data_IF_330381346755
#
_entry.id   IF_330381346755
#
_cell.length_a   1.000
_cell.length_b   1.000
_cell.length_c   1.000
_cell.angle_alpha   90.00
_cell.angle_beta   90.00
_cell.angle_gamma   90.00
#
_symmetry.space_group_name_H-M   'P 1'
#
loop_
_entity.id
_entity.type
_entity.pdbx_description
1 polymer ?
#
# COMPACT_ATOMS: atom_id res chain seq x y z
N UNK A 1 -18.69 7.13 11.63
CA UNK A 1 -17.60 6.46 11.93
C UNK A 1 -16.09 7.20 11.16
N UNK A 2 -14.87 6.71 11.32
CA UNK A 2 -14.01 6.95 10.84
C UNK A 2 -13.74 7.25 8.95
N UNK A 3 -13.84 7.86 8.36
CA UNK A 3 -13.85 7.46 6.77
C UNK A 3 -15.33 7.36 6.34
N UNK A 4 -16.58 8.03 6.94
CA UNK A 4 -17.34 8.01 6.70
C UNK A 4 -17.94 9.25 6.41
N UNK A 5 -18.98 9.60 5.21
CA UNK A 5 -19.15 11.01 4.93
C UNK A 5 -20.80 10.64 5.32
N UNK A 6 -21.63 11.81 5.82
CA UNK A 6 -23.26 11.66 5.97
C UNK A 6 -23.41 12.41 4.31
N UNK A 7 -24.56 11.56 4.17
CA UNK A 7 -25.09 12.00 2.50
C UNK A 7 -26.81 12.42 3.00
N UNK A 8 -27.24 13.36 3.53
CA UNK A 8 -28.03 14.11 4.14
C UNK A 8 -28.87 15.03 4.06
N UNK A 9 -30.00 14.74 3.31
CA UNK A 9 -30.91 15.87 2.99
C UNK A 9 -32.75 16.23 3.62
N UNK A 10 -32.75 16.52 4.84
CA UNK A 10 -34.12 16.24 5.62
C UNK A 10 -34.75 17.73 5.16
N UNK A 11 -35.78 17.89 5.42
CA UNK A 11 -36.57 19.10 5.49
C UNK A 11 -36.35 19.60 7.06
N UNK A 12 -35.43 18.89 8.16
CA UNK A 12 -35.85 19.44 9.12
C UNK A 12 -35.05 18.73 9.62
N UNK A 13 -33.54 19.50 9.97
CA UNK A 13 -32.09 19.04 10.69
C UNK A 13 -32.76 18.84 11.99
N UNK A 14 -33.36 19.30 12.77
CA UNK A 14 -33.47 19.46 14.22
C UNK A 14 -34.07 18.28 14.23
N UNK A 15 -34.73 17.16 13.78
CA UNK A 15 -35.42 15.99 13.80
C UNK A 15 -34.69 14.17 13.93
N UNK A 16 -33.76 14.73 13.28
CA UNK A 16 -32.75 13.88 12.74
C UNK A 16 -32.13 12.82 14.13
N UNK A 17 -32.60 11.20 13.95
CA UNK A 17 -31.38 10.29 15.38
C UNK A 17 -31.30 9.51 14.37
N UNK A 18 -30.63 9.65 12.92
CA UNK A 18 -29.99 8.72 12.17
C UNK A 18 -27.87 8.89 12.23
N UNK A 19 -27.67 7.69 11.82
CA UNK A 19 -26.22 8.21 11.29
C UNK A 19 -26.29 7.28 10.25
N UNK A 20 -26.40 8.29 8.73
CA UNK A 20 -25.71 8.06 7.16
C UNK A 20 -24.21 7.99 7.66
N UNK A 21 -23.85 6.66 7.05
CA UNK A 21 -22.42 6.47 6.97
C UNK A 21 -21.48 6.30 5.94
N UNK A 22 -21.66 6.58 4.66
CA UNK A 22 -21.20 6.00 3.25
C UNK A 22 -20.01 5.98 3.14
N UNK A 23 -19.16 4.75 3.26
CA UNK A 23 -17.80 5.06 3.15
C UNK A 23 -17.03 5.53 2.16
N UNK A 24 -17.43 6.48 1.21
CA UNK A 24 -16.91 7.74 0.77
C UNK A 24 -15.99 8.43 1.49
N UNK A 25 -15.99 9.22 2.70
CA UNK A 25 -14.78 9.37 3.22
C UNK A 25 -13.72 8.66 3.54
N UNK A 26 -13.46 7.24 3.10
CA UNK A 26 -12.59 6.35 3.29
C UNK A 26 -12.35 6.37 1.77
N UNK A 27 -12.50 7.05 0.93
CA UNK A 27 -12.08 7.54 -0.61
C UNK A 27 -10.35 7.96 -0.68
N UNK A 28 -10.29 8.98 0.08
CA UNK A 28 -9.01 10.25 0.09
C UNK A 28 -8.01 8.65 0.62
N UNK A 29 -8.25 8.20 1.46
CA UNK A 29 -7.42 6.95 1.68
C UNK A 29 -7.20 5.68 0.89
N UNK A 30 -7.92 5.28 0.07
CA UNK A 30 -8.13 4.29 -0.86
C UNK A 30 -7.07 5.13 -1.86
N UNK A 31 -7.31 6.33 -2.03
CA UNK A 31 -6.24 6.88 -3.41
C UNK A 31 -5.34 7.20 -2.87
N UNK A 32 -5.11 7.93 -1.83
CA UNK A 32 -3.69 7.90 -1.57
C UNK A 32 -2.76 6.01 -1.70
N UNK A 33 -3.22 5.38 -0.90
CA UNK A 33 -2.72 3.82 -1.27
C UNK A 33 -2.56 3.55 -2.30
N UNK A 34 -3.69 3.57 -2.91
CA UNK A 34 -3.19 3.23 -4.45
C UNK A 34 -2.21 3.57 -5.68
N UNK A 35 -2.62 4.97 -5.38
CA UNK A 35 -1.78 6.57 -6.49
C UNK A 35 -0.46 6.84 -6.06
N UNK A 36 -0.40 7.21 -4.49
CA UNK A 36 0.54 7.47 -4.18
C UNK A 36 1.69 6.67 -3.65
N UNK A 37 1.40 5.77 -2.77
CA UNK A 37 1.70 4.45 -1.81
C UNK A 37 2.07 2.83 -3.61
N UNK A 38 1.33 3.33 -4.17
CA UNK A 38 1.24 2.18 -5.01
C UNK A 38 1.03 1.02 -4.97
N UNK A 39 0.00 0.68 -3.88
CA UNK A 39 0.08 -0.78 -3.36
C UNK A 39 -1.70 -1.19 -3.83
N UNK A 40 -1.21 -2.25 -4.92
CA UNK A 40 -2.71 -2.61 -5.23
C UNK A 40 -2.58 -4.04 -4.97
N UNK A 41 -3.77 -5.09 -5.55
CA UNK A 41 -4.16 -5.93 -5.33
C UNK A 41 -3.82 -7.15 -6.47
N UNK A 42 -3.42 -7.97 -6.13
CA UNK A 42 -3.18 -9.16 -7.12
C UNK A 42 -4.40 -9.73 -7.97
N UNK A 43 -4.11 -9.94 -8.89
CA UNK A 43 -4.80 -10.79 -9.76
C UNK A 43 -4.67 -12.83 -9.44
N UNK A 44 -3.54 -12.86 -8.94
CA UNK A 44 -3.17 -13.99 -8.65
C UNK A 44 -3.93 -13.72 -7.47
N UNK A 45 -4.53 -14.83 -6.87
CA UNK A 45 -5.59 -15.75 -5.57
C UNK A 45 -4.71 -16.84 -5.23
N UNK A 46 -4.48 -17.76 -5.37
CA UNK A 46 -3.65 -18.94 -4.57
C UNK A 46 -3.02 -18.41 -3.89
N UNK A 47 -1.87 -17.65 -3.74
CA UNK A 47 -1.18 -16.94 -2.25
C UNK A 47 -1.54 -15.97 -2.19
N UNK A 48 -0.82 -15.22 -1.40
CA UNK A 48 -0.30 -13.70 -0.79
C UNK A 48 0.39 -13.43 -1.98
N UNK A 49 0.13 -12.15 -2.67
CA UNK A 49 0.39 -11.32 -3.77
C UNK A 49 0.08 -9.82 -4.08
N UNK A 50 0.42 -9.15 -4.23
CA UNK A 50 0.06 -7.41 -4.83
C UNK A 50 1.30 -7.07 -5.61
N UNK A 51 0.43 -6.05 -6.14
CA UNK A 51 1.50 -5.16 -6.80
C UNK A 51 1.82 -3.98 -6.48
N UNK A 52 3.34 -3.66 -6.65
CA UNK A 52 3.44 -2.33 -5.94
C UNK A 52 4.55 -1.08 -7.01
N UNK A 53 3.78 -0.38 -6.74
CA UNK A 53 4.27 0.84 -7.69
C UNK A 53 4.55 1.96 -7.19
N UNK A 54 5.67 2.59 -6.55
CA UNK A 54 5.63 3.94 -5.96
C UNK A 54 5.42 4.68 -6.49
N UNK A 55 4.66 5.96 -6.42
CA UNK A 55 4.34 6.67 -6.93
C UNK A 55 4.76 8.63 -6.28
N UNK A 56 5.71 8.79 -5.64
CA UNK A 56 5.80 9.86 -5.19
C UNK A 56 5.89 10.79 -5.85
N UNK A 57 4.77 11.64 -5.63
CA UNK A 57 5.64 13.40 -6.32
C UNK A 57 6.67 13.71 -6.34
N UNK A 58 6.92 14.75 -7.20
CA UNK A 58 8.53 15.39 -6.92
C UNK A 58 8.55 16.33 -5.81
N UNK A 59 7.57 16.76 -5.30
CA UNK A 59 7.42 17.30 -3.69
C UNK A 59 7.27 16.63 -2.81
N UNK A 60 7.15 15.04 -2.66
CA UNK A 60 7.58 14.55 -1.85
C UNK A 60 8.93 13.44 -1.76
N UNK A 61 9.52 13.93 -2.93
CA UNK A 61 10.97 13.30 -2.98
C UNK A 61 12.17 13.76 -2.02
N UNK A 62 12.12 14.43 -1.36
CA UNK A 62 12.87 15.13 -0.22
C UNK A 62 13.76 13.86 0.39
N UNK A 63 15.20 13.70 0.26
CA UNK A 63 16.21 13.07 0.73
C UNK A 63 15.88 12.61 2.04
N UNK A 64 15.80 11.32 2.67
CA UNK A 64 15.51 11.22 4.21
C UNK A 64 14.34 10.79 4.23
N UNK A 65 13.42 11.08 3.78
CA UNK A 65 11.83 11.66 3.99
C UNK A 65 11.16 10.11 4.45
N UNK A 66 10.60 10.07 5.09
CA UNK A 66 10.08 8.48 5.34
C UNK A 66 8.30 9.12 5.39
N UNK A 67 7.57 8.03 4.94
CA UNK A 67 6.37 8.02 4.34
C UNK A 67 6.18 6.42 4.77
N UNK A 68 4.66 6.48 5.61
CA UNK A 68 4.51 5.05 6.08
C UNK A 68 2.75 4.71 6.66
N UNK A 69 2.39 3.78 6.13
CA UNK A 69 1.20 3.06 6.06
C UNK A 69 1.13 1.91 7.30
N UNK A 70 0.39 1.83 8.41
CA UNK A 70 0.66 1.09 9.38
C UNK A 70 -0.69 0.36 9.96
N UNK A 71 -0.10 -0.94 9.94
CA UNK A 71 -1.40 -1.72 9.75
C UNK A 71 -2.30 -2.04 8.76
N UNK A 72 -1.82 -1.82 7.74
CA UNK A 72 -2.13 -2.88 6.34
C UNK A 72 -2.54 -3.92 6.35
N UNK A 73 -3.95 -4.11 6.28
CA UNK A 73 -4.55 -5.90 6.44
C UNK A 73 -4.88 -6.52 4.95
N UNK A 74 -4.38 -7.46 4.19
CA UNK A 74 -4.36 -7.69 2.59
C UNK A 74 -4.07 -9.05 2.93
N UNK A 75 -4.99 -10.17 2.49
CA UNK A 75 -4.99 -11.56 2.41
C UNK A 75 -4.65 -11.91 3.86
N UNK A 76 -5.20 -11.68 5.11
CA UNK A 76 -5.09 -12.40 6.30
C UNK A 76 -3.76 -11.92 6.94
N UNK A 77 -2.80 -11.37 5.94
CA UNK A 77 -1.25 -10.93 6.25
C UNK A 77 -1.60 -8.99 6.94
N UNK A 78 -1.33 -8.78 8.15
CA UNK A 78 -0.97 -7.09 8.71
C UNK A 78 0.25 -7.04 8.77
N UNK A 79 0.55 -6.00 8.18
CA UNK A 79 1.87 -5.10 8.17
C UNK A 79 2.06 -3.66 8.01
N UNK A 80 3.65 -3.01 8.54
CA UNK A 80 3.37 -1.69 8.02
C UNK A 80 4.29 -1.35 6.89
N UNK A 81 4.06 -0.81 6.18
CA UNK A 81 4.62 -0.64 4.55
C UNK A 81 5.39 1.11 4.91
N UNK A 82 6.59 0.85 4.33
CA UNK A 82 7.34 2.25 4.65
C UNK A 82 7.81 2.64 3.47
N UNK A 83 8.38 3.55 2.53
CA UNK A 83 8.95 4.40 1.92
C UNK A 83 10.51 5.35 2.10
N UNK A 84 11.13 5.07 2.30
CA UNK A 84 12.24 6.01 2.65
C UNK A 84 12.85 6.46 1.53
N UNK A 85 13.05 8.02 1.08
CA UNK A 85 13.67 8.46 0.17
C UNK A 85 14.91 8.65 0.21
N UNK A 86 15.64 7.82 -0.57
CA UNK A 86 16.88 8.31 -1.23
C UNK A 86 17.50 9.06 -2.61
N UNK A 87 18.82 8.98 -2.27
CA UNK A 87 19.15 10.37 -3.44
C UNK A 87 18.98 9.89 -4.44
N UNK A 88 18.89 8.38 -5.09
CA UNK A 88 18.49 7.91 -6.47
C UNK A 88 17.85 6.67 -6.68
N UNK A 89 16.65 6.53 -5.58
CA UNK A 89 16.05 5.14 -5.07
C UNK A 89 15.14 5.34 -4.31
N UNK A 90 14.01 4.73 -3.45
CA UNK A 90 13.19 4.47 -2.92
C UNK A 90 13.33 2.72 -1.99
N UNK A 91 13.48 2.93 -0.61
CA UNK A 91 13.97 2.14 0.24
C UNK A 91 12.70 1.75 0.30
N UNK A 92 11.73 0.76 0.11
CA UNK A 92 10.54 -0.17 0.96
C UNK A 92 10.85 -0.77 1.83
N UNK A 93 10.28 -0.52 2.79
CA UNK A 93 10.35 -1.76 3.86
C UNK A 93 8.84 -1.96 4.19
N UNK A 94 9.09 -3.52 4.56
CA UNK A 94 7.95 -4.32 4.91
C UNK A 94 7.96 -5.31 6.27
N UNK A 95 7.14 -4.67 7.13
CA UNK A 95 7.23 -5.33 8.61
C UNK A 95 6.01 -5.98 8.77
N UNK A 96 6.05 -7.05 9.11
CA UNK A 96 4.80 -8.17 8.93
C UNK A 96 4.43 -8.28 10.60
N UNK A 97 3.59 -8.19 11.17
CA UNK A 97 3.12 -7.80 12.37
C UNK A 97 3.21 -9.59 13.21
N UNK A 98 2.80 -10.58 12.27
CA UNK A 98 2.35 -11.93 13.42
C UNK A 98 3.62 -13.27 13.00
N UNK A 99 3.67 -13.20 11.68
CA UNK A 99 4.24 -14.57 11.30
C UNK A 99 4.98 -14.12 10.22
N UNK A 100 6.45 -14.75 10.83
CA UNK A 100 8.11 -14.53 9.66
C UNK A 100 7.65 -15.00 8.64
N UNK A 101 7.60 -14.67 7.05
CA UNK A 101 7.32 -14.99 6.02
C UNK A 101 8.55 -14.84 5.15
N UNK A 102 8.63 -15.62 3.94
CA UNK A 102 9.81 -15.20 2.89
C UNK A 102 9.16 -13.64 1.94
N UNK A 103 9.60 -13.19 1.45
CA UNK A 103 9.40 -11.86 0.56
C UNK A 103 10.57 -12.07 -0.87
N UNK A 104 9.67 -12.31 -2.06
CA UNK A 104 9.90 -12.46 -3.04
C UNK A 104 9.36 -11.51 -3.93
N UNK A 105 10.32 -10.44 -4.23
CA UNK A 105 9.57 -9.39 -5.10
C UNK A 105 10.44 -9.77 -6.76
N UNK A 106 9.27 -9.47 -7.34
CA UNK A 106 9.61 -9.66 -8.88
C UNK A 106 9.39 -8.11 -9.40
N UNK A 107 10.53 -7.67 -10.09
CA UNK A 107 10.64 -6.42 -11.12
C UNK A 107 9.76 -6.89 -12.44
N UNK A 108 8.93 -5.57 -12.86
CA UNK A 108 7.76 -6.29 -13.70
C UNK A 108 8.21 -5.09 -15.12
N UNK A 109 8.28 -5.68 -16.70
CA UNK A 109 8.14 -4.19 -17.21
C UNK A 109 7.08 -3.71 -17.53
N UNK A 110 6.82 -2.98 -18.89
CA UNK A 110 5.79 -2.24 -19.23
C UNK A 110 4.80 -3.54 -19.51
N UNK A 111 5.25 -4.49 -20.59
CA UNK A 111 4.06 -5.86 -20.19
C UNK A 111 4.26 -7.14 -19.55
N UNK A 112 4.12 -6.77 -18.65
CA UNK A 112 4.21 -7.66 -16.85
C UNK A 112 5.09 -8.51 -16.66
N UNK A 113 6.52 -8.52 -17.84
CA UNK A 113 7.27 -9.94 -17.86
C UNK A 113 8.52 -9.85 -16.73
N UNK A 114 8.81 -10.45 -16.03
CA UNK A 114 9.45 -10.53 -14.96
C UNK A 114 10.79 -10.74 -15.08
N UNK A 115 11.58 -9.28 -14.76
CA UNK A 115 12.98 -8.64 -15.22
C UNK A 115 14.03 -8.86 -14.21
N UNK A 116 13.64 -9.04 -13.06
CA UNK A 116 14.94 -9.32 -11.83
C UNK A 116 13.98 -9.93 -10.86
N UNK A 117 14.41 -10.88 -10.10
CA UNK A 117 13.88 -11.49 -9.01
C UNK A 117 14.56 -11.73 -8.23
N UNK A 118 14.37 -10.75 -6.47
CA UNK A 118 14.89 -10.70 -5.64
C UNK A 118 14.17 -11.81 -4.16
N UNK A 119 14.35 -12.60 -3.34
CA UNK A 119 14.21 -13.19 -2.40
C UNK A 119 14.89 -13.15 -1.03
N UNK A 120 14.45 -12.70 0.23
CA UNK A 120 14.90 -12.49 1.42
C UNK A 120 14.91 -13.97 2.18
N UNK A 121 15.05 -13.92 3.37
CA UNK A 121 14.90 -14.99 4.02
C UNK A 121 13.82 -14.91 5.04
N UNK A 122 13.25 -15.81 5.31
CA UNK A 122 12.18 -15.81 6.31
C UNK A 122 12.19 -14.87 7.51
N UNK A 123 11.46 -14.19 7.60
CA UNK A 123 11.98 -12.98 8.69
C UNK A 123 9.92 -12.24 8.66
N UNK A 124 10.52 -11.18 10.04
CA UNK A 124 9.58 -9.96 9.92
C UNK A 124 9.47 -9.20 9.42
N UNK A 125 10.49 -8.81 8.91
CA UNK A 125 11.03 -7.24 8.56
C UNK A 125 11.81 -7.18 6.90
N UNK A 126 11.13 -6.94 5.85
CA UNK A 126 11.67 -7.13 4.54
C UNK A 126 12.07 -5.54 3.79
N UNK A 127 13.40 -5.43 3.48
CA UNK A 127 13.32 -4.35 2.33
C UNK A 127 14.20 -4.80 1.58
N UNK A 128 13.84 -3.73 -0.01
CA UNK A 128 13.95 -3.71 -0.82
C UNK A 128 13.95 -2.36 -1.61
N UNK A 129 14.67 -1.95 -2.97
CA UNK A 129 14.81 -0.67 -3.27
C UNK A 129 14.05 -0.60 -5.11
N UNK A 130 13.58 0.14 -4.64
CA UNK A 130 12.46 0.31 -5.86
C UNK A 130 12.56 2.17 -6.47
N UNK A 131 11.89 2.18 -7.75
CA UNK A 131 12.04 3.49 -8.46
C UNK A 131 10.37 4.09 -8.45
N UNK A 132 10.32 5.55 -8.29
CA UNK A 132 9.05 5.91 -9.02
C UNK A 132 8.52 5.53 -10.07
N UNK A 133 7.66 4.80 -10.10
CA UNK A 133 6.83 4.14 -11.46
C UNK A 133 7.38 2.52 -11.72
N UNK A 134 8.05 2.35 -10.74
CA UNK A 134 8.45 0.81 -11.39
C UNK A 134 7.49 0.05 -10.75
N UNK A 135 7.24 -0.81 -11.56
CA UNK A 135 6.36 -2.09 -10.80
C UNK A 135 7.12 -3.32 -10.36
N UNK A 136 6.49 -3.57 -9.13
CA UNK A 136 7.06 -4.92 -8.38
C UNK A 136 5.49 -5.56 -8.49
N UNK A 137 5.83 -6.90 -8.29
CA UNK A 137 4.97 -7.95 -7.45
C UNK A 137 5.86 -8.50 -6.42
N UNK A 138 4.86 -8.18 -5.20
CA UNK A 138 5.54 -8.67 -3.85
C UNK A 138 4.58 -9.82 -4.46
N UNK A 139 5.61 -10.89 -3.30
CA UNK A 139 5.08 -12.39 -2.73
C UNK A 139 5.54 -12.81 -1.43
N UNK A 140 4.61 -13.66 -0.48
CA UNK A 140 4.85 -13.60 1.04
C UNK A 140 4.11 -15.37 0.70
N UNK A 141 5.55 -16.21 1.42
CA UNK A 141 5.49 -17.55 1.77
C UNK A 141 5.84 -18.42 2.92
#
# INVERSE_FOLDING_TARGET
>A
MPGSAPEFWPEDWRTYGGSDAYGWGATTANLLIRHLFGFKESRQTDGWAAELTPALPPALLSQGTRYGIRRLNYRDVTFDLTYIVDPHAITVSMDLRREPLELSVDRLDAGSRVVATETSLKGLSHTFQAQVGERHRVRLE
#
